data_IF_794868183747
#
_entry.id   IF_794868183747
#
_cell.length_a   1.000
_cell.length_b   1.000
_cell.length_c   1.000
_cell.angle_alpha   90.00
_cell.angle_beta   90.00
_cell.angle_gamma   90.00
#
_symmetry.space_group_name_H-M   'P 1'
#
loop_
_entity.id
_entity.type
_entity.pdbx_description
1 polymer ?
#
# COMPACT_ATOMS: atom_id res chain seq x y z
N UNK A 1 17.99 -14.16 -5.35
CA UNK A 1 17.73 -12.32 -5.55
C UNK A 1 18.62 -11.90 -4.84
N UNK A 2 18.92 -10.92 -5.67
CA UNK A 2 20.43 -10.02 -5.01
C UNK A 2 19.73 -9.63 -3.34
N UNK A 3 21.40 -9.52 -2.24
CA UNK A 3 20.50 -9.30 -0.90
C UNK A 3 20.76 -7.21 -1.01
N UNK A 4 20.88 -6.99 -1.71
CA UNK A 4 20.24 -5.49 -1.68
C UNK A 4 18.92 -5.17 -2.36
N UNK A 5 18.26 -5.80 -2.78
CA UNK A 5 17.08 -5.74 -3.57
C UNK A 5 16.52 -6.45 -2.27
N UNK A 6 16.59 -7.40 -1.86
CA UNK A 6 16.07 -8.53 -0.65
C UNK A 6 15.64 -7.45 0.40
N UNK A 7 16.59 -6.80 1.01
CA UNK A 7 16.42 -5.53 2.20
C UNK A 7 15.97 -4.29 1.99
N UNK A 8 16.32 -3.92 0.70
CA UNK A 8 15.49 -2.99 0.48
C UNK A 8 14.14 -2.87 0.47
N UNK A 9 13.51 -3.76 -0.06
CA UNK A 9 11.80 -3.95 -0.21
C UNK A 9 11.38 -4.89 1.41
N UNK A 10 12.37 -5.02 2.12
CA UNK A 10 11.72 -5.50 3.69
C UNK A 10 12.03 -4.01 4.16
N UNK A 11 13.30 -3.07 4.49
CA UNK A 11 12.98 -1.80 5.05
C UNK A 11 12.17 -0.81 4.80
N UNK A 12 11.89 -0.66 3.46
CA UNK A 12 11.06 0.54 2.94
C UNK A 12 9.34 -0.17 3.12
N UNK A 13 9.07 -1.10 3.78
CA UNK A 13 7.57 -1.77 4.02
C UNK A 13 7.56 -1.77 5.07
N UNK A 14 8.70 -1.81 6.51
CA UNK A 14 8.67 -2.24 7.79
C UNK A 14 8.57 -0.31 8.25
N UNK A 15 9.18 0.60 7.31
CA UNK A 15 9.86 1.73 7.51
C UNK A 15 7.92 2.40 7.29
N UNK A 16 7.22 1.91 6.15
CA UNK A 16 5.81 2.59 5.82
C UNK A 16 4.91 1.93 7.08
N UNK A 17 4.91 0.64 7.43
CA UNK A 17 4.37 0.01 8.53
C UNK A 17 4.06 0.93 9.65
N UNK A 18 5.65 1.10 9.92
CA UNK A 18 6.30 1.82 11.50
C UNK A 18 5.23 3.44 11.18
N UNK A 19 5.46 3.83 9.84
CA UNK A 19 4.84 5.22 9.73
C UNK A 19 3.14 5.34 9.78
N UNK A 20 2.68 4.45 9.28
CA UNK A 20 1.22 4.13 9.10
C UNK A 20 0.89 3.16 10.37
N UNK A 21 1.26 2.94 10.93
CA UNK A 21 1.20 2.30 12.72
C UNK A 21 0.78 3.67 13.55
N UNK A 22 1.70 4.65 13.91
CA UNK A 22 1.13 5.82 14.28
C UNK A 22 0.17 6.72 13.80
N UNK A 23 0.42 6.76 12.10
CA UNK A 23 -0.81 8.20 11.53
C UNK A 23 -2.01 7.48 11.51
N UNK A 24 -2.20 6.51 11.16
CA UNK A 24 -3.56 5.80 10.76
C UNK A 24 -4.98 5.90 12.00
N UNK A 25 -4.39 6.14 13.20
CA UNK A 25 -5.15 6.16 13.73
C UNK A 25 -5.93 7.63 14.15
N UNK A 26 -4.66 8.02 13.84
CA UNK A 26 -5.26 9.57 13.81
C UNK A 26 -6.13 10.22 12.72
N UNK A 27 -5.35 9.76 11.78
CA UNK A 27 -6.31 9.96 10.46
C UNK A 27 -7.66 9.49 10.60
N UNK A 28 -8.08 8.18 11.21
CA UNK A 28 -8.98 7.39 10.51
C UNK A 28 -10.21 7.80 11.43
N UNK A 29 -9.77 8.00 13.08
CA UNK A 29 -10.80 8.75 14.07
C UNK A 29 -11.33 10.31 13.59
N UNK A 30 -10.02 11.08 13.02
CA UNK A 30 -10.60 12.01 12.10
C UNK A 30 -12.05 12.30 11.18
N UNK A 31 -11.12 11.74 10.42
CA UNK A 31 -12.42 11.70 8.94
C UNK A 31 -13.24 10.73 9.50
N UNK A 32 -13.31 9.31 9.74
CA UNK A 32 -14.62 8.77 10.26
C UNK A 32 -15.72 9.41 10.81
N UNK A 33 -15.54 10.45 12.03
CA UNK A 33 -16.10 11.60 12.54
C UNK A 33 -16.52 12.53 12.00
N UNK A 34 -16.34 12.38 10.02
CA UNK A 34 -16.82 13.87 9.43
C UNK A 34 -17.20 12.79 8.44
N UNK A 35 -17.47 11.75 8.17
CA UNK A 35 -18.60 10.95 7.18
C UNK A 35 -19.99 10.55 7.72
N UNK A 36 -20.55 10.45 6.71
CA UNK A 36 -21.77 9.45 7.03
C UNK A 36 -21.78 8.44 7.19
N UNK A 37 -22.37 7.30 7.71
CA UNK A 37 -22.10 5.78 8.63
C UNK A 37 -22.35 5.28 6.96
N UNK A 38 -23.81 5.72 5.94
CA UNK A 38 -24.05 5.56 4.51
C UNK A 38 -22.51 5.05 3.76
N UNK A 39 -22.12 6.67 3.60
CA UNK A 39 -20.59 6.66 2.81
C UNK A 39 -19.67 5.78 3.37
N UNK A 40 -19.44 5.56 4.62
CA UNK A 40 -18.93 4.78 4.84
C UNK A 40 -18.84 3.09 4.78
N UNK A 41 -20.03 2.63 4.54
CA UNK A 41 -20.34 1.14 4.47
C UNK A 41 -20.21 1.33 2.71
N UNK A 42 -20.74 2.37 1.68
CA UNK A 42 -20.74 2.59 0.48
C UNK A 42 -19.04 2.57 0.48
N UNK A 43 -18.17 2.70 0.65
CA UNK A 43 -16.95 3.00 0.44
C UNK A 43 -16.04 1.08 0.67
N UNK A 44 -16.94 0.55 1.99
CA UNK A 44 -16.12 -0.61 1.97
C UNK A 44 -16.58 -1.74 1.08
N UNK A 45 -17.55 -1.55 0.64
CA UNK A 45 -18.65 -2.18 -0.63
C UNK A 45 -17.65 -1.96 -1.55
N UNK A 46 -17.58 -1.07 -2.21
CA UNK A 46 -16.45 -0.67 -3.49
C UNK A 46 -15.30 -1.16 -2.85
N UNK A 47 -15.17 -1.58 -1.85
CA UNK A 47 -13.56 -1.95 -2.22
C UNK A 47 -13.47 -3.14 -1.72
N UNK A 48 -14.76 -3.89 -1.04
CA UNK A 48 -14.94 -5.63 -1.18
C UNK A 48 -14.83 -6.34 -2.71
N UNK A 49 -15.46 -5.32 -3.26
CA UNK A 49 -16.15 -5.57 -4.72
C UNK A 49 -15.47 -5.22 -6.18
N UNK A 50 -14.68 -4.66 -5.33
CA UNK A 50 -13.61 -4.13 -6.91
C UNK A 50 -12.24 -5.08 -6.82
N UNK A 51 -11.96 -5.15 -5.29
CA UNK A 51 -11.01 -6.10 -5.06
C UNK A 51 -10.95 -7.41 -5.29
N UNK A 52 -12.83 -8.25 -4.89
CA UNK A 52 -12.85 -9.64 -5.51
C UNK A 52 -13.02 -9.56 -7.30
N UNK A 53 -13.24 -8.82 -8.21
CA UNK A 53 -13.13 -8.79 -9.00
C UNK A 53 -11.80 -8.51 -9.93
N UNK A 54 -10.85 -7.89 -9.43
CA UNK A 54 -9.37 -7.87 -9.40
C UNK A 54 -8.91 -9.06 -9.65
N UNK A 55 -8.95 -9.63 -8.33
CA UNK A 55 -8.40 -10.82 -7.76
C UNK A 55 -8.95 -11.91 -9.11
N UNK A 56 -10.06 -11.96 -8.99
CA UNK A 56 -10.72 -12.72 -10.24
C UNK A 56 -10.34 -12.90 -11.86
N UNK A 57 -9.89 -11.55 -12.07
CA UNK A 57 -9.30 -11.43 -13.70
C UNK A 57 -8.05 -11.61 -13.55
N UNK A 58 -7.19 -11.31 -12.58
CA UNK A 58 -5.75 -11.18 -12.18
C UNK A 58 -5.68 -13.10 -11.64
N UNK A 59 -6.48 -13.87 -11.65
CA UNK A 59 -6.64 -15.33 -11.41
C UNK A 59 -6.02 -15.95 -12.93
N UNK A 60 -6.31 -15.31 -13.90
CA UNK A 60 -6.30 -15.99 -14.96
C UNK A 60 -4.68 -14.86 -15.32
N UNK A 61 -3.65 -16.14 -16.04
CA UNK A 61 -2.74 -16.22 -16.50
C UNK A 61 -2.07 -15.12 -17.56
N UNK A 62 -3.10 -15.02 -18.57
CA UNK A 62 -3.27 -13.95 -19.51
C UNK A 62 -3.27 -12.46 -19.71
N UNK A 63 -4.37 -12.08 -18.36
CA UNK A 63 -4.69 -10.81 -18.33
C UNK A 63 -3.23 -10.59 -17.47
N UNK A 64 -2.75 -11.49 -15.93
CA UNK A 64 -1.53 -10.74 -15.57
C UNK A 64 -0.55 -10.88 -16.71
N UNK A 65 -0.26 -11.48 -17.56
CA UNK A 65 1.03 -11.08 -18.55
C UNK A 65 1.02 -9.44 -19.09
N UNK A 66 -0.74 -9.38 -19.65
CA UNK A 66 -1.26 -8.45 -20.59
C UNK A 66 -0.78 -6.96 -19.22
N UNK A 67 -1.59 -7.07 -17.88
CA UNK A 67 -1.03 -5.94 -16.94
C UNK A 67 0.43 -5.97 -16.46
N UNK A 68 1.23 -6.38 -16.58
CA UNK A 68 2.77 -7.06 -16.04
C UNK A 68 3.57 -5.83 -16.64
N UNK A 69 2.81 -5.39 -18.47
CA UNK A 69 3.89 -4.22 -19.03
C UNK A 69 2.98 -3.40 -18.52
N UNK A 70 2.43 -3.08 -17.34
CA UNK A 70 1.83 -1.52 -17.17
C UNK A 70 2.12 -1.60 -15.49
N UNK A 71 2.69 -2.37 -15.09
CA UNK A 71 2.40 -2.59 -13.29
C UNK A 71 3.26 -1.07 -13.02
N UNK A 72 4.16 -0.70 -13.51
CA UNK A 72 5.04 0.64 -13.09
C UNK A 72 4.40 1.68 -13.37
N UNK A 73 3.39 1.84 -14.13
CA UNK A 73 2.36 3.01 -14.47
C UNK A 73 0.98 2.58 -13.35
N UNK A 74 0.53 1.45 -12.99
CA UNK A 74 -0.10 1.02 -11.81
C UNK A 74 0.17 1.54 -10.44
N UNK A 75 1.85 1.19 -10.12
CA UNK A 75 2.21 2.01 -8.90
C UNK A 75 2.35 3.29 -8.70
N UNK A 76 2.68 3.77 -10.05
CA UNK A 76 2.89 5.60 -10.00
C UNK A 76 1.48 6.03 -10.39
N UNK A 77 0.31 5.91 -10.95
CA UNK A 77 -0.54 6.46 -10.59
C UNK A 77 -1.64 6.40 -9.51
N UNK A 78 -1.19 4.91 -8.59
CA UNK A 78 -1.88 4.56 -7.22
C UNK A 78 -1.18 5.89 -6.04
N UNK A 79 -0.04 5.71 -6.50
CA UNK A 79 0.92 6.72 -5.62
C UNK A 79 0.74 8.37 -5.61
N UNK A 80 0.28 8.53 -6.57
CA UNK A 80 0.11 10.24 -7.11
C UNK A 80 -1.49 10.33 -7.05
N UNK A 81 -2.43 9.42 -6.96
CA UNK A 81 -3.47 9.49 -6.82
C UNK A 81 -3.98 9.17 -5.36
N UNK A 82 -3.57 8.42 -4.77
CA UNK A 82 -2.88 8.49 -3.53
C UNK A 82 -3.22 9.92 -2.56
N UNK A 83 -1.98 10.37 -2.91
CA UNK A 83 -1.32 11.85 -2.45
C UNK A 83 -2.61 13.04 -2.52
N UNK A 84 -2.95 12.63 -3.41
CA UNK A 84 -3.90 13.95 -4.02
C UNK A 84 -4.79 13.78 -3.52
N UNK A 85 -5.63 12.31 -3.09
CA UNK A 85 -6.63 12.65 -2.18
C UNK A 85 -6.42 12.20 -0.83
N UNK A 86 -5.68 12.36 -0.01
CA UNK A 86 -5.48 12.45 0.96
C UNK A 86 -5.39 14.20 1.69
N UNK A 87 -4.84 14.79 0.84
CA UNK A 87 -4.96 16.15 0.71
C UNK A 87 -6.46 16.93 0.33
N UNK A 88 -7.28 16.02 0.02
CA UNK A 88 -8.52 16.73 -0.34
C UNK A 88 -9.16 17.67 0.43
N UNK A 89 -9.60 18.67 0.69
CA UNK A 89 -10.25 19.45 2.01
C UNK A 89 -11.14 18.64 2.20
N UNK A 90 -12.01 19.21 3.65
CA UNK A 90 -13.17 18.80 4.13
C UNK A 90 -14.45 18.54 3.48
N UNK A 91 -14.25 19.61 2.31
CA UNK A 91 -15.63 19.66 1.66
C UNK A 91 -15.89 18.48 0.88
N UNK A 92 -14.67 17.46 0.58
CA UNK A 92 -14.61 16.62 -0.18
C UNK A 92 -14.35 15.01 0.52
N UNK A 93 -14.85 14.82 1.57
CA UNK A 93 -14.67 13.76 2.59
C UNK A 93 -15.29 12.54 1.95
N UNK A 94 -16.05 12.61 1.61
CA UNK A 94 -17.33 11.83 0.80
C UNK A 94 -16.34 11.15 -0.11
N UNK A 95 -15.84 11.92 -1.34
CA UNK A 95 -15.30 11.59 -2.26
C UNK A 95 -14.10 11.33 -1.88
N UNK A 96 -12.81 11.55 -0.81
CA UNK A 96 -11.68 11.09 -0.56
C UNK A 96 -12.59 9.67 0.06
N UNK A 97 -13.05 9.44 0.93
CA UNK A 97 -13.26 8.17 1.15
C UNK A 97 -13.82 6.77 0.15
N UNK A 98 -14.26 7.49 -1.22
CA UNK A 98 -14.91 6.96 -2.07
C UNK A 98 -13.29 6.41 -2.78
N UNK A 99 -12.87 7.32 -3.03
CA UNK A 99 -11.25 7.44 -3.88
C UNK A 99 -10.69 6.69 -3.50
N UNK A 100 -10.31 6.70 -1.87
CA UNK A 100 -9.24 5.91 -1.28
C UNK A 100 -9.76 4.26 -1.21
N UNK A 101 -11.05 3.63 -1.24
CA UNK A 101 -11.56 2.53 -1.76
C UNK A 101 -11.08 2.18 -3.34
N UNK A 102 -11.28 2.84 -4.40
CA UNK A 102 -11.40 2.90 -5.30
C UNK A 102 -9.82 2.53 -5.81
N UNK A 103 -8.89 3.35 -5.41
CA UNK A 103 -7.52 3.01 -5.48
C UNK A 103 -6.83 2.11 -4.48
N UNK A 104 -7.33 1.63 -3.68
CA UNK A 104 -6.87 0.66 -2.93
C UNK A 104 -7.54 -0.68 -3.40
N UNK A 105 -8.85 -0.71 -4.11
CA UNK A 105 -9.51 -1.78 -4.41
C UNK A 105 -8.67 -2.49 -5.35
N UNK A 106 -8.31 -1.28 -6.63
CA UNK A 106 -8.16 -1.79 -7.93
C UNK A 106 -6.62 -1.02 -8.15
N UNK A 107 -5.83 -1.06 -8.01
CA UNK A 107 -4.50 0.16 -8.03
C UNK A 107 -3.69 -0.34 -7.52
N UNK A 108 -3.73 -0.41 -6.18
CA UNK A 108 -2.99 -1.48 -5.30
C UNK A 108 -2.84 -2.99 -5.14
N UNK A 109 -4.11 -3.03 -5.49
CA UNK A 109 -4.47 -4.81 -5.93
C UNK A 109 -3.55 -4.98 -7.26
N UNK A 110 -3.66 -4.34 -7.90
CA UNK A 110 -2.85 -5.24 -9.92
C UNK A 110 -1.79 -4.69 -9.34
N UNK A 111 -0.92 -3.65 -8.80
CA UNK A 111 0.26 -3.59 -8.38
C UNK A 111 0.81 -4.91 -7.48
N UNK A 112 0.24 -5.37 -5.96
CA UNK A 112 0.86 -6.13 -5.19
C UNK A 112 0.62 -7.81 -6.06
N UNK A 113 -0.30 -8.23 -7.19
CA UNK A 113 -0.46 -9.33 -7.63
C UNK A 113 0.90 -9.09 -8.88
N UNK A 114 1.14 -7.81 -9.13
CA UNK A 114 2.11 -8.25 -10.22
C UNK A 114 3.48 -8.39 -9.59
N UNK A 115 3.82 -7.69 -8.18
CA UNK A 115 4.89 -7.63 -7.62
C UNK A 115 5.08 -8.55 -7.11
N UNK A 116 3.96 -10.05 -6.79
CA UNK A 116 4.04 -11.02 -6.04
C UNK A 116 4.70 -11.96 -7.56
N UNK A 117 3.98 -12.14 -8.44
CA UNK A 117 4.43 -12.64 -9.83
C UNK A 117 6.10 -12.66 -10.13
N UNK A 118 6.11 -11.28 -9.90
CA UNK A 118 7.69 -10.99 -10.30
C UNK A 118 8.16 -11.88 -9.00
N UNK A 119 8.32 -11.65 -8.14
CA UNK A 119 9.05 -12.22 -6.99
C UNK A 119 8.73 -14.08 -6.89
N UNK A 120 7.79 -14.29 -7.46
CA UNK A 120 7.72 -15.87 -7.22
C UNK A 120 8.20 -16.43 -8.71
N UNK A 121 8.32 -15.67 -9.81
CA UNK A 121 8.78 -15.99 -10.76
C UNK A 121 10.65 -16.05 -10.64
N UNK A 122 11.10 -15.29 -10.32
CA UNK A 122 12.78 -15.10 -9.70
C UNK A 122 12.83 -15.57 -8.43
N UNK A 123 12.39 -16.02 -7.25
CA UNK A 123 12.65 -16.65 -6.30
C UNK A 123 11.65 -18.12 -6.42
N UNK A 124 12.51 -19.06 -6.01
CA UNK A 124 11.96 -20.78 -5.73
C UNK A 124 11.60 -20.88 -4.62
N UNK A 125 11.38 -21.81 -3.94
CA UNK A 125 10.96 -22.52 -2.54
C UNK A 125 11.12 -22.16 -1.78
N UNK A 126 12.15 -22.33 -0.74
CA UNK A 126 12.16 -22.03 0.29
C UNK A 126 12.47 -20.68 0.63
N UNK A 127 13.38 -20.61 -0.52
CA UNK A 127 14.22 -19.21 -0.38
C UNK A 127 12.63 -18.03 -0.46
N UNK A 128 12.17 -18.32 -0.94
CA UNK A 128 11.00 -17.33 -1.27
C UNK A 128 10.05 -17.04 0.20
N UNK A 129 9.56 -18.16 0.53
CA UNK A 129 8.95 -18.62 2.13
C UNK A 129 9.67 -17.91 3.00
N UNK A 130 11.22 -18.07 3.10
CA UNK A 130 12.08 -17.30 4.32
C UNK A 130 11.92 -15.70 3.76
N UNK A 131 12.34 -15.34 2.39
CA UNK A 131 11.75 -13.99 2.27
C UNK A 131 10.37 -13.05 2.81
N UNK A 132 9.30 -14.00 2.41
CA UNK A 132 7.90 -13.50 2.60
C UNK A 132 7.82 -13.78 4.04
N UNK A 133 8.28 -14.80 4.96
CA UNK A 133 8.06 -14.58 6.05
C UNK A 133 8.86 -13.46 7.04
N UNK A 134 10.19 -13.18 6.86
CA UNK A 134 11.11 -12.37 6.87
C UNK A 134 10.15 -10.73 6.69
N UNK A 135 10.17 -10.76 5.78
CA UNK A 135 9.32 -9.63 5.27
C UNK A 135 7.76 -8.93 6.02
N UNK A 136 7.06 -9.77 6.37
CA UNK A 136 6.05 -9.84 7.10
C UNK A 136 6.13 -9.53 8.62
N UNK A 137 7.43 -10.25 9.06
CA UNK A 137 7.75 -10.06 10.56
C UNK A 137 8.50 -8.55 10.54
N UNK A 138 9.34 -8.20 9.91
CA UNK A 138 9.50 -7.05 9.78
C UNK A 138 8.44 -5.71 9.92
N UNK A 139 7.35 -6.08 8.85
CA UNK A 139 6.15 -5.25 8.60
C UNK A 139 5.63 -4.80 10.46
N UNK A 140 5.24 -6.38 10.58
CA UNK A 140 4.57 -6.18 12.05
C UNK A 140 5.56 -5.28 13.15
N UNK A 141 6.48 -5.86 13.28
CA UNK A 141 7.64 -4.90 13.99
C UNK A 141 7.40 -3.85 13.57
N UNK A 142 7.38 -2.82 12.62
CA UNK A 142 7.26 -1.49 12.15
C UNK A 142 5.95 -1.32 12.67
N UNK A 143 4.75 -1.88 12.25
CA UNK A 143 3.56 -1.54 13.09
C UNK A 143 3.30 -1.67 14.63
N UNK A 144 3.94 -2.66 15.23
CA UNK A 144 3.79 -2.67 16.65
C UNK A 144 4.34 -1.06 17.33
N UNK A 145 5.57 -1.03 16.36
CA UNK A 145 6.58 -0.10 17.11
C UNK A 145 5.97 1.46 17.18
N UNK A 146 4.94 1.45 15.55
CA UNK A 146 4.33 2.78 14.92
C UNK A 146 3.14 2.88 15.95
N UNK A 147 2.58 1.78 16.20
CA UNK A 147 1.04 1.69 17.02
C UNK A 147 1.74 2.38 18.68
N UNK A 148 2.71 1.63 19.10
CA UNK A 148 3.17 1.72 20.71
C UNK A 148 3.91 3.62 20.53
N UNK A 149 4.23 4.26 19.67
CA UNK A 149 4.76 5.62 19.27
C UNK A 149 3.30 6.43 19.34
N UNK A 150 2.41 5.88 18.55
CA UNK A 150 1.08 6.36 18.46
C UNK A 150 0.26 6.64 19.84
N UNK A 151 0.72 5.98 20.74
CA UNK A 151 0.03 5.67 22.17
C UNK A 151 0.69 7.02 22.75
N UNK A 152 1.68 7.32 22.70
CA UNK A 152 2.25 8.43 23.61
C UNK A 152 1.99 9.90 22.72
N UNK A 153 2.22 10.34 21.66
CA UNK A 153 2.56 11.40 20.99
C UNK A 153 0.77 11.54 19.70
N UNK A 154 -0.10 10.69 19.93
CA UNK A 154 -1.25 10.99 19.53
C UNK A 154 -1.91 12.70 19.59
N UNK A 155 -1.42 12.83 21.05
CA UNK A 155 -2.26 14.25 21.61
C UNK A 155 -1.26 15.45 21.08
N UNK A 156 0.31 15.02 20.43
CA UNK A 156 0.87 16.10 20.10
C UNK A 156 1.36 16.13 18.24
N UNK A 157 0.78 15.33 18.11
CA UNK A 157 0.92 15.56 16.10
C UNK A 157 -0.55 15.76 15.52
N UNK A 158 -0.73 16.86 14.56
CA UNK A 158 -2.00 17.60 14.05
C UNK A 158 -2.04 16.50 12.88
N UNK A 159 -3.24 16.51 12.73
CA UNK A 159 -3.59 15.44 11.16
C UNK A 159 -3.41 16.10 10.04
N UNK A 160 -2.59 17.12 9.41
CA UNK A 160 -1.92 17.64 8.31
C UNK A 160 -0.25 16.32 8.80
N UNK A 161 0.58 16.96 9.67
CA UNK A 161 1.42 16.33 10.14
C UNK A 161 1.47 14.90 9.69
N UNK A 162 0.29 14.37 10.23
CA UNK A 162 0.09 12.96 9.93
C UNK A 162 -0.05 12.16 8.67
N UNK A 163 -0.59 12.97 7.93
CA UNK A 163 -1.25 12.60 6.30
C UNK A 163 0.12 13.16 5.49
N UNK A 164 0.79 14.43 6.16
CA UNK A 164 2.31 14.76 5.53
C UNK A 164 3.13 13.20 5.50
N UNK A 165 3.44 12.47 6.36
CA UNK A 165 4.28 11.73 6.38
C UNK A 165 3.59 9.93 6.13
N UNK A 166 2.55 10.10 6.15
CA UNK A 166 1.51 8.65 5.23
C UNK A 166 2.47 9.44 3.41
N UNK A 167 2.27 10.63 3.02
CA UNK A 167 2.51 10.83 1.60
C UNK A 167 4.19 10.62 1.47
N UNK A 168 5.06 10.78 2.85
CA UNK A 168 6.08 10.64 2.19
C UNK A 168 6.32 9.07 2.27
N UNK A 169 5.91 8.26 3.16
CA UNK A 169 5.61 6.87 3.32
C UNK A 169 5.48 6.51 1.89
N UNK A 170 4.16 6.67 1.09
CA UNK A 170 4.04 6.30 0.02
C UNK A 170 5.19 6.56 -0.79
N UNK A 171 5.50 7.45 -1.27
CA UNK A 171 6.50 8.13 -2.07
C UNK A 171 8.00 6.99 -1.97
N UNK A 172 8.23 6.88 -1.00
CA UNK A 172 9.53 5.81 -0.72
C UNK A 172 9.08 4.54 -1.12
N UNK A 173 8.00 4.04 -0.38
CA UNK A 173 7.45 2.61 -1.16
C UNK A 173 7.65 2.56 -2.60
N UNK A 174 6.88 3.44 -3.37
CA UNK A 174 6.36 3.87 -4.87
C UNK A 174 7.91 3.72 -5.39
N UNK A 175 9.05 4.17 -4.70
CA UNK A 175 10.47 3.99 -5.03
C UNK A 175 11.35 2.99 -5.21
N UNK A 176 10.96 2.40 -3.80
CA UNK A 176 11.36 1.27 -3.41
C UNK A 176 11.49 -0.01 -3.95
N UNK A 177 9.65 -0.16 -4.11
CA UNK A 177 9.21 -1.17 -4.85
C UNK A 177 9.31 -1.03 -6.08
N UNK A 178 9.29 -0.10 -7.41
CA UNK A 178 9.66 0.07 -8.34
C UNK A 178 10.59 -0.04 -8.90
N UNK A 179 12.05 0.28 -8.36
CA UNK A 179 13.20 -0.05 -8.36
C UNK A 179 13.36 -1.58 -7.92
N UNK A 180 12.97 -2.16 -7.15
CA UNK A 180 12.98 -3.57 -6.57
C UNK A 180 12.20 -4.45 -8.08
N UNK A 181 11.00 -4.13 -8.86
CA UNK A 181 10.45 -4.98 -9.64
C UNK A 181 11.30 -4.49 -10.84
N UNK A 182 11.70 -3.46 -11.15
CA UNK A 182 11.97 -3.33 -12.12
C UNK A 182 13.68 -3.87 -12.60
N UNK A 183 14.52 -4.46 -11.31
CA UNK A 183 15.47 -5.20 -11.08
C UNK A 183 15.20 -6.64 -11.35
N UNK A 184 14.22 -6.78 -10.90
CA UNK A 184 13.85 -8.26 -10.81
C UNK A 184 13.13 -8.83 -12.14
N UNK A 185 13.12 -7.57 -13.03
CA UNK A 185 12.39 -7.96 -14.27
C UNK A 185 13.22 -8.16 -15.46
N UNK A 186 14.99 -7.65 -14.75
CA UNK A 186 16.27 -7.42 -15.87
C UNK A 186 16.80 -8.79 -15.40
N UNK A 187 16.51 -10.14 -14.65
CA UNK A 187 17.22 -10.84 -14.35
C UNK A 187 16.24 -12.18 -14.99
N UNK A 188 16.49 -12.49 -16.43
CA UNK A 188 16.35 -12.85 -17.33
C UNK A 188 17.26 -14.09 -17.73
#
# INVERSE_FOLDING_TARGET
>A
MNNNIKWLMIISQAFSNLIFGFTTPIVHIYFISLVEPSIYSLANFIEAALSAIVNSLLSNQKWRHYFKQFALYFLALDSILYIVIIFLGIDYINIRFIGLAIINSLLCNIWFIMLSDALNKNISGDTLTDFKVLQRSWMLWGSLIGSGIGIWINNSISVELALILQAISTIVIAVCDGYSFGKLNEIK
#
